data_IF_906168587323
#
_entry.id   IF_906168587323
#
_cell.length_a   1.000
_cell.length_b   1.000
_cell.length_c   1.000
_cell.angle_alpha   90.00
_cell.angle_beta   90.00
_cell.angle_gamma   90.00
#
_symmetry.space_group_name_H-M   'P 1'
#
loop_
_entity.id
_entity.type
_entity.pdbx_description
1 polymer ?
#
# COMPACT_ATOMS: atom_id res chain seq x y z
N UNK A 1 -4.89 -6.55 -9.65
CA UNK A 1 -6.15 -5.40 -9.44
C UNK A 1 -5.09 -4.39 -9.83
N UNK A 2 -5.66 -3.19 -9.69
CA UNK A 2 -4.60 -1.94 -10.04
C UNK A 2 -4.57 -1.35 -8.95
N UNK A 3 -5.44 -1.63 -7.99
CA UNK A 3 -5.33 -0.85 -6.81
C UNK A 3 -4.71 -1.45 -5.42
N UNK A 4 -4.54 -3.26 -5.77
CA UNK A 4 -3.25 -3.53 -4.91
C UNK A 4 -2.72 -3.14 -4.85
N UNK A 5 -1.16 -3.30 -3.38
CA UNK A 5 -0.42 -2.89 -3.45
C UNK A 5 0.51 -3.54 -3.85
N UNK A 6 0.27 -5.35 -4.31
CA UNK A 6 0.81 -6.09 -5.21
C UNK A 6 1.11 -6.06 -6.68
N UNK A 7 0.21 -5.60 -7.11
CA UNK A 7 0.16 -5.12 -8.60
C UNK A 7 1.05 -4.25 -9.32
N UNK A 8 1.83 -4.65 -9.93
CA UNK A 8 2.81 -4.36 -10.90
C UNK A 8 2.77 -2.77 -11.63
N UNK A 9 3.46 -1.74 -10.64
CA UNK A 9 3.09 -0.20 -10.87
C UNK A 9 4.60 0.24 -10.31
N UNK A 10 5.56 0.87 -11.45
CA UNK A 10 6.64 1.18 -10.62
C UNK A 10 6.16 2.61 -9.32
N UNK A 11 7.07 2.38 -8.23
CA UNK A 11 6.19 3.03 -7.07
C UNK A 11 7.74 4.07 -6.67
N UNK A 12 7.85 5.14 -6.39
CA UNK A 12 8.89 5.75 -6.43
C UNK A 12 8.84 5.91 -4.54
N UNK A 13 9.64 5.72 -3.85
CA UNK A 13 9.73 5.66 -2.35
C UNK A 13 11.25 6.14 -1.65
N UNK A 14 11.40 7.00 -0.88
CA UNK A 14 12.68 7.11 -0.35
C UNK A 14 14.15 6.93 -1.10
N UNK A 15 14.02 8.06 -2.40
CA UNK A 15 14.84 7.55 -3.38
C UNK A 15 15.43 6.70 -4.14
N UNK A 16 14.28 5.80 -4.13
CA UNK A 16 14.63 4.06 -5.06
C UNK A 16 12.94 4.14 -5.39
N UNK A 17 12.99 3.22 -6.54
CA UNK A 17 12.17 2.74 -7.62
C UNK A 17 11.86 1.60 -6.97
N UNK A 18 10.74 1.24 -6.94
CA UNK A 18 10.08 0.00 -6.30
C UNK A 18 9.25 -0.81 -7.83
N UNK A 19 9.11 -1.83 -7.75
CA UNK A 19 8.78 -2.66 -8.95
C UNK A 19 7.07 -2.72 -8.36
N UNK A 20 6.68 -2.30 -7.20
CA UNK A 20 5.53 -2.30 -6.88
C UNK A 20 5.48 -1.62 -5.03
N UNK A 21 4.03 -1.34 -5.20
CA UNK A 21 3.70 -0.52 -4.06
C UNK A 21 3.87 -1.74 -2.57
N UNK A 22 4.21 -2.72 -2.79
CA UNK A 22 4.28 -3.93 -1.66
C UNK A 22 6.07 -3.85 -1.21
N UNK A 23 6.54 -3.62 -2.69
CA UNK A 23 7.90 -3.59 -2.25
C UNK A 23 8.50 -1.94 -1.38
N UNK A 24 8.16 -1.17 -2.14
CA UNK A 24 8.18 0.12 -1.10
C UNK A 24 8.15 0.25 0.19
N UNK A 25 6.69 -0.32 0.45
CA UNK A 25 6.12 -0.51 1.76
C UNK A 25 6.92 -1.43 2.46
N UNK A 26 7.17 -2.79 2.31
CA UNK A 26 8.19 -3.34 3.05
C UNK A 26 8.93 -2.57 3.26
N UNK A 27 10.18 -2.27 2.39
CA UNK A 27 11.32 -1.54 2.53
C UNK A 27 11.31 -0.04 3.42
N UNK A 28 10.45 0.24 3.66
CA UNK A 28 9.80 1.22 4.36
C UNK A 28 9.82 1.00 5.96
N UNK A 29 9.20 -0.24 6.41
CA UNK A 29 9.47 -0.92 7.89
C UNK A 29 11.04 -1.05 7.96
N UNK A 30 11.66 -0.36 7.45
CA UNK A 30 13.06 -0.61 8.27
C UNK A 30 14.60 0.58 7.84
N UNK A 31 15.32 0.80 8.47
CA UNK A 31 16.36 1.50 8.08
C UNK A 31 17.63 0.17 7.88
N UNK A 32 17.37 -0.95 7.76
CA UNK A 32 18.49 -1.98 7.77
C UNK A 32 18.79 -1.67 5.91
N UNK A 33 20.15 -0.83 5.65
CA UNK A 33 20.36 -1.28 4.45
C UNK A 33 20.15 -2.28 3.62
N UNK A 34 20.84 -3.73 4.60
CA UNK A 34 20.79 -5.03 3.72
C UNK A 34 19.19 -5.13 3.16
N UNK A 35 18.62 -5.64 4.23
CA UNK A 35 17.38 -5.69 3.55
C UNK A 35 16.20 -5.17 3.03
N UNK A 36 16.70 -3.84 2.84
CA UNK A 36 16.26 -2.77 1.93
C UNK A 36 16.79 -3.04 0.16
N UNK A 37 18.41 -3.65 0.44
CA UNK A 37 18.64 -3.90 -0.89
C UNK A 37 17.81 -5.42 -1.42
N UNK A 38 18.11 -6.46 -0.46
CA UNK A 38 17.22 -7.32 -0.70
C UNK A 38 15.85 -7.46 -1.23
N UNK A 39 14.84 -6.38 -0.78
CA UNK A 39 13.62 -6.42 -1.23
C UNK A 39 13.83 -5.56 -2.92
N UNK A 40 14.43 -4.85 -3.14
CA UNK A 40 15.17 -4.13 -4.38
C UNK A 40 15.59 -4.94 -5.54
N UNK A 41 16.13 -6.47 -5.23
CA UNK A 41 16.86 -6.75 -6.08
C UNK A 41 15.49 -7.75 -6.70
N UNK A 42 14.21 -7.99 -5.70
CA UNK A 42 13.74 -9.27 -6.00
C UNK A 42 12.47 -8.45 -6.78
N UNK A 43 12.12 -9.13 -7.98
CA UNK A 43 11.03 -8.78 -8.58
C UNK A 43 9.57 -9.48 -7.76
N UNK A 44 9.73 -10.06 -6.90
CA UNK A 44 8.40 -10.91 -6.16
C UNK A 44 8.07 -10.31 -5.05
N UNK A 45 6.60 -9.83 -4.91
CA UNK A 45 6.38 -8.94 -3.81
C UNK A 45 5.83 -9.67 -2.47
N UNK A 46 5.53 -11.02 -3.22
CA UNK A 46 5.55 -11.54 -1.47
C UNK A 46 6.69 -12.06 -0.72
N UNK A 47 7.83 -12.04 -1.73
CA UNK A 47 9.27 -12.16 -1.24
C UNK A 47 9.75 -10.58 -0.32
N UNK A 48 9.32 -9.60 -1.01
CA UNK A 48 9.49 -8.19 -0.33
C UNK A 48 8.83 -8.50 0.88
N UNK A 49 7.53 -8.54 0.66
CA UNK A 49 6.70 -8.75 2.14
C UNK A 49 7.75 -9.49 3.53
N UNK A 50 8.07 -11.22 2.87
CA UNK A 50 8.62 -11.59 3.47
C UNK A 50 10.07 -11.13 4.42
N UNK A 51 10.77 -10.27 3.27
CA UNK A 51 12.23 -9.64 3.82
C UNK A 51 11.64 -8.42 4.85
N UNK A 52 10.89 -7.39 4.37
CA UNK A 52 10.34 -6.49 5.23
C UNK A 52 9.82 -6.99 6.68
N UNK A 53 9.17 -8.09 6.45
CA UNK A 53 8.51 -8.33 7.67
C UNK A 53 9.16 -9.40 8.88
N UNK A 54 10.77 -9.56 8.38
CA UNK A 54 11.65 -10.27 8.82
C UNK A 54 12.99 -9.16 9.44
N UNK A 55 12.88 -8.13 8.92
CA UNK A 55 13.60 -6.98 9.49
C UNK A 55 13.50 -6.38 10.31
N UNK A 56 14.30 -5.14 10.76
CA UNK A 56 14.31 -4.90 12.03
C UNK A 56 13.10 -3.59 12.04
N UNK A 57 12.37 -3.05 12.71
CA UNK A 57 11.69 -2.45 12.67
C UNK A 57 11.89 -0.61 12.92
N UNK A 58 11.15 0.20 11.93
CA UNK A 58 11.52 1.53 12.83
C UNK A 58 10.65 1.56 13.96
N UNK A 59 11.33 2.66 14.80
CA UNK A 59 10.43 3.32 15.92
C UNK A 59 9.13 3.77 15.53
N UNK A 60 7.73 3.07 16.55
CA UNK A 60 6.49 3.17 16.48
C UNK A 60 6.01 2.57 15.72
N UNK A 61 6.26 2.14 14.64
CA UNK A 61 5.90 0.91 13.55
C UNK A 61 4.15 0.76 13.65
N UNK A 62 4.21 -0.08 14.89
CA UNK A 62 2.78 -0.51 14.69
C UNK A 62 2.12 0.64 15.66
N UNK A 63 2.18 1.69 16.39
CA UNK A 63 1.74 3.10 16.75
C UNK A 63 1.15 3.47 15.69
N UNK A 64 1.52 3.89 14.80
CA UNK A 64 0.97 4.46 13.21
C UNK A 64 1.92 4.83 12.39
N UNK A 65 3.43 4.72 12.28
CA UNK A 65 3.76 5.04 11.47
C UNK A 65 3.51 4.35 9.90
N UNK A 66 3.56 2.69 9.97
CA UNK A 66 2.94 1.74 9.46
C UNK A 66 1.47 2.48 8.42
N UNK A 67 0.67 3.38 9.19
CA UNK A 67 -0.11 4.19 8.21
C UNK A 67 0.55 5.63 7.17
N UNK A 68 1.07 6.02 7.93
CA UNK A 68 2.19 7.18 6.93
C UNK A 68 2.81 6.50 6.02
N UNK A 69 3.67 5.12 6.31
CA UNK A 69 4.15 5.23 5.10
C UNK A 69 3.34 4.43 3.96
N UNK A 70 2.58 3.59 4.08
CA UNK A 70 1.08 3.27 3.06
C UNK A 70 0.82 4.52 2.86
N UNK A 71 0.18 5.88 3.49
CA UNK A 71 0.22 6.55 2.60
C UNK A 71 0.67 7.30 1.92
N UNK A 72 1.90 7.51 2.03
CA UNK A 72 3.35 7.96 1.19
C UNK A 72 2.91 6.92 0.00
N UNK A 73 3.65 5.49 0.38
CA UNK A 73 3.61 4.75 -0.80
C UNK A 73 2.71 4.89 -1.99
N UNK A 74 0.88 4.61 -1.45
CA UNK A 74 0.18 4.85 -2.23
C UNK A 74 0.01 6.18 -3.15
N UNK A 75 0.10 7.37 -2.71
CA UNK A 75 0.47 8.74 -2.85
C UNK A 75 1.55 8.33 -4.67
N UNK A 76 2.54 8.20 -3.64
CA UNK A 76 3.53 7.80 -4.82
C UNK A 76 3.28 6.90 -6.19
N UNK A 77 2.67 6.10 -5.96
CA UNK A 77 2.27 5.38 -6.91
C UNK A 77 1.56 5.57 -8.14
N UNK A 78 0.51 6.70 -7.30
CA UNK A 78 -0.81 7.02 -8.20
C UNK A 78 -0.03 8.47 -9.56
N UNK A 79 1.25 8.98 -8.27
CA UNK A 79 1.45 10.47 -8.54
C UNK A 79 2.69 10.31 -10.45
N UNK A 80 3.64 8.75 -10.25
CA UNK A 80 3.97 8.53 -11.04
C UNK A 80 3.65 7.89 -12.11
N UNK A 81 2.34 7.03 -11.61
CA UNK A 81 1.76 6.25 -12.70
C UNK A 81 0.15 6.93 -13.34
N UNK A 82 0.38 7.81 -14.79
CA UNK A 82 -1.01 8.57 -14.81
C UNK A 82 -2.17 8.20 -15.20
N UNK A 83 -1.70 6.75 -15.64
CA UNK A 83 -2.53 6.07 -16.15
C UNK A 83 -3.61 5.49 -15.12
N UNK A 84 -2.59 4.89 -13.63
CA UNK A 84 -3.61 4.56 -12.82
C UNK A 84 -4.19 5.61 -12.30
N UNK A 85 -3.23 7.07 -12.05
CA UNK A 85 -4.56 8.00 -11.48
C UNK A 85 -5.42 8.29 -12.13
N UNK A 86 -5.71 8.46 -13.60
CA UNK A 86 -7.09 8.11 -14.44
C UNK A 86 -8.01 7.07 -13.96
N UNK A 87 -7.69 5.81 -13.72
CA UNK A 87 -8.38 4.62 -13.25
C UNK A 87 -8.65 5.05 -11.50
N UNK A 88 -7.85 5.54 -10.78
CA UNK A 88 -8.67 6.10 -9.72
C UNK A 88 -9.34 7.01 -9.31
N UNK A 89 -9.54 8.22 -10.28
CA UNK A 89 -10.23 9.02 -10.69
C UNK A 89 -11.69 8.60 -10.91
N UNK A 90 -11.43 7.53 -12.17
CA UNK A 90 -12.85 6.85 -12.32
C UNK A 90 -13.33 6.02 -11.68
N UNK A 91 -13.33 5.54 -10.19
CA UNK A 91 -13.83 5.31 -9.63
C UNK A 91 -15.15 6.10 -8.36
N UNK A 92 -14.65 7.60 -8.70
CA UNK A 92 -15.22 8.53 -8.09
C UNK A 92 -16.84 8.49 -8.06
N UNK A 93 -17.39 8.31 -6.84
CA UNK A 93 -18.95 7.93 -5.78
C UNK A 93 -18.78 6.54 -5.29
N UNK A 94 -17.46 6.04 -5.96
CA UNK A 94 -17.57 4.18 -5.05
C UNK A 94 -17.15 4.80 -4.26
N UNK A 95 -17.16 3.91 -3.16
CA UNK A 95 -16.28 2.86 -1.82
C UNK A 95 -15.48 2.24 -2.14
N UNK A 96 -14.14 2.52 -1.81
CA UNK A 96 -13.25 1.25 -2.08
C UNK A 96 -12.95 0.63 -1.07
N UNK A 97 -12.96 -0.67 -1.00
CA UNK A 97 -13.10 -1.32 0.30
C UNK A 97 -11.87 -2.64 -0.28
N UNK A 98 -11.01 -2.96 0.50
CA UNK A 98 -9.79 -4.06 0.18
C UNK A 98 -10.43 -4.80 1.23
N UNK A 99 -11.06 -6.33 -0.14
CA UNK A 99 -12.17 -7.43 0.52
C UNK A 99 -10.92 -8.55 1.08
N UNK A 100 -10.76 -9.45 2.09
CA UNK A 100 -9.59 -10.22 2.32
C UNK A 100 -10.72 -11.57 2.38
N UNK A 101 -10.13 -12.80 3.13
CA UNK A 101 -10.62 -14.02 3.33
C UNK A 101 -9.47 -14.55 4.53
N UNK A 102 -8.37 -13.79 4.63
CA UNK A 102 -7.17 -14.03 5.12
C UNK A 102 -6.99 -13.38 6.59
N UNK A 103 -8.24 -13.02 7.09
CA UNK A 103 -8.41 -11.94 8.27
C UNK A 103 -7.82 -11.27 8.40
N UNK A 104 -7.20 -10.04 7.98
CA UNK A 104 -6.87 -8.48 7.71
C UNK A 104 -7.75 -7.63 7.68
N UNK A 105 -8.33 -7.45 9.37
CA UNK A 105 -9.01 -6.38 9.35
C UNK A 105 -8.20 -5.12 9.34
N UNK A 106 -6.91 -4.77 9.19
CA UNK A 106 -6.38 -3.37 9.30
C UNK A 106 -6.01 -2.83 8.29
N UNK A 107 -5.48 -3.01 7.02
CA UNK A 107 -5.85 -2.60 5.61
C UNK A 107 -7.10 -2.84 4.80
N UNK A 108 -7.72 -4.37 5.24
CA UNK A 108 -8.94 -4.51 4.41
C UNK A 108 -10.18 -4.79 5.74
N UNK A 109 -11.63 -5.39 5.46
CA UNK A 109 -12.07 -5.94 5.52
C UNK A 109 -12.54 -7.27 5.08
N UNK A 110 -12.24 -8.08 6.37
CA UNK A 110 -12.08 -9.76 6.54
C UNK A 110 -13.88 -10.09 5.68
N UNK A 111 -14.07 -11.14 5.12
CA UNK A 111 -15.30 -11.40 4.90
C UNK A 111 -15.58 -13.22 5.45
N UNK A 112 -14.50 -13.53 5.79
CA UNK A 112 -14.88 -15.28 6.28
C UNK A 112 -15.84 -15.39 7.57
N UNK A 113 -16.12 -16.84 7.78
CA UNK A 113 -17.23 -16.64 8.98
C UNK A 113 -16.82 -16.10 9.98
N UNK A 114 -15.66 -15.77 10.82
CA UNK A 114 -15.05 -15.46 11.83
C UNK A 114 -15.40 -13.85 11.93
N UNK A 115 -15.61 -13.21 10.43
CA UNK A 115 -15.48 -11.96 10.34
C UNK A 115 -16.51 -11.30 9.73
N UNK A 116 -18.01 -11.50 8.82
CA UNK A 116 -18.22 -11.89 8.28
C UNK A 116 -19.47 -10.98 8.55
N UNK A 117 -19.51 -10.58 10.13
CA UNK A 117 -20.26 -9.38 10.40
C UNK A 117 -19.40 -8.25 11.27
N UNK A 118 -18.71 -8.70 10.78
CA UNK A 118 -17.73 -7.08 11.18
C UNK A 118 -16.48 -6.61 9.92
N UNK A 119 -17.46 -5.11 9.92
CA UNK A 119 -16.30 -4.61 8.55
C UNK A 119 -14.93 -4.45 9.67
N UNK A 120 -14.06 -4.91 8.79
CA UNK A 120 -12.60 -4.77 8.86
C UNK A 120 -12.36 -3.05 8.99
N UNK A 121 -11.02 -2.32 9.40
CA UNK A 121 -10.89 -0.96 9.41
C UNK A 121 -10.78 -0.13 7.79
N UNK A 122 -10.40 -0.76 6.60
CA UNK A 122 -10.59 -0.90 5.48
C UNK A 122 -8.94 0.22 5.38
N UNK A 123 -8.30 0.43 5.89
CA UNK A 123 -7.45 1.55 5.78
C UNK A 123 -7.17 1.64 4.82
N UNK A 124 -6.75 0.89 3.97
CA UNK A 124 -6.37 1.05 2.29
C UNK A 124 -6.77 1.62 1.58
N UNK A 125 -8.21 1.12 1.61
CA UNK A 125 -9.59 1.93 0.91
C UNK A 125 -9.68 3.58 1.21
N UNK A 126 -9.33 3.21 2.69
CA UNK A 126 -9.49 5.01 2.92
C UNK A 126 -8.53 6.03 2.60
N UNK A 127 -6.91 5.23 2.54
CA UNK A 127 -5.96 5.73 1.57
C UNK A 127 -6.22 5.86 0.40
N UNK A 128 -6.40 5.53 -0.57
CA UNK A 128 -7.14 5.29 -1.88
C UNK A 128 -7.87 6.22 -2.04
N UNK A 129 -8.76 6.42 -1.24
CA UNK A 129 -9.78 7.48 -1.23
C UNK A 129 -9.40 8.74 -1.09
N UNK A 130 -8.61 9.26 -0.15
CA UNK A 130 -7.99 10.25 0.06
C UNK A 130 -7.19 10.90 -0.88
N UNK A 131 -6.30 9.74 -1.29
CA UNK A 131 -5.64 9.81 -2.24
C UNK A 131 -6.25 10.07 -4.13
N UNK A 132 -7.53 9.58 -3.75
CA UNK A 132 -8.61 10.71 -5.30
C UNK A 132 -8.39 11.50 -4.91
N UNK A 133 -9.08 11.69 -3.63
CA UNK A 133 -9.17 13.16 -3.32
C UNK A 133 -8.78 14.44 -3.87
N UNK A 134 -7.37 14.08 -3.43
CA UNK A 134 -6.03 14.68 -3.54
C UNK A 134 -5.48 15.22 -5.18
N UNK A 135 -5.64 13.70 -6.04
CA UNK A 135 -5.54 14.13 -7.44
C UNK A 135 -6.92 15.01 -7.75
N UNK A 136 -7.82 14.62 -7.38
CA UNK A 136 -9.00 15.49 -8.63
C UNK A 136 -8.83 17.28 -7.90
N UNK A 137 -7.88 17.69 -6.66
CA UNK A 137 -7.95 18.71 -6.42
C UNK A 137 -6.64 19.13 -6.97
N UNK A 138 -5.76 18.42 -7.67
CA UNK A 138 -5.14 19.05 -8.08
C UNK A 138 -4.97 18.80 -9.84
N UNK A 139 -6.05 18.51 -10.25
CA UNK A 139 -6.45 18.26 -11.62
C UNK A 139 -7.90 19.54 -12.25
N UNK A 140 -7.97 20.28 -10.83
CA UNK A 140 -8.78 21.52 -11.37
C UNK A 140 -7.89 23.02 -11.50
#
# INVERSE_FOLDING_TARGET
MFLSNFAAAPTPHRGWLYATSEHAFAAAKTRDASAIAAIRDTDDPAQAKRIGRAAPLVDGWEAGAKFVAMEEVVRAKFDHNAELARRLLATEGSLLVEGNTWHDQTWGSCSCDEHCDIPGANALGVILMAARLRLTALGC
#
